data_IF_992217883920
#
_entry.id   IF_992217883920
#
_cell.length_a   1.000
_cell.length_b   1.000
_cell.length_c   1.000
_cell.angle_alpha   90.00
_cell.angle_beta   90.00
_cell.angle_gamma   90.00
#
_symmetry.space_group_name_H-M   'P 1'
#
loop_
_entity.id
_entity.type
_entity.pdbx_description
1 polymer ?
#
# COMPACT_ATOMS: atom_id res chain seq x y z
N UNK A 1 55.39 40.90 -20.25
CA UNK A 1 54.29 41.24 -19.80
C UNK A 1 53.69 40.02 -20.82
N UNK A 2 52.28 39.43 -20.73
CA UNK A 2 51.96 38.93 -19.32
C UNK A 2 51.75 37.35 -19.64
N UNK A 3 52.06 36.53 -18.74
CA UNK A 3 51.87 35.02 -17.97
C UNK A 3 50.52 34.91 -18.12
N UNK A 4 49.71 34.26 -19.05
CA UNK A 4 48.05 33.97 -18.80
C UNK A 4 48.46 32.44 -18.32
N UNK A 5 47.79 32.47 -16.96
CA UNK A 5 47.77 31.38 -15.94
C UNK A 5 46.37 30.42 -15.89
N UNK A 6 46.17 29.19 -16.74
CA UNK A 6 45.14 28.86 -17.34
C UNK A 6 45.04 28.23 -15.63
N UNK A 7 43.61 28.56 -15.29
CA UNK A 7 43.18 27.71 -13.69
C UNK A 7 42.27 26.43 -14.29
N UNK A 8 42.82 25.13 -14.62
CA UNK A 8 41.88 24.10 -15.18
C UNK A 8 41.69 23.72 -13.68
N UNK A 9 39.86 24.30 -13.29
CA UNK A 9 39.09 23.72 -12.39
C UNK A 9 38.54 22.17 -12.33
N UNK A 10 39.04 21.37 -11.61
CA UNK A 10 38.78 19.65 -11.48
C UNK A 10 37.20 20.20 -10.83
N UNK A 11 36.56 19.93 -11.87
CA UNK A 11 34.84 19.29 -11.09
C UNK A 11 35.53 18.06 -10.40
N UNK A 12 35.33 17.79 -8.77
CA UNK A 12 35.41 16.26 -8.37
C UNK A 12 33.59 16.31 -8.41
N UNK A 13 33.07 14.52 -9.10
CA UNK A 13 32.10 14.50 -8.78
C UNK A 13 31.93 13.99 -7.45
N UNK A 14 31.09 14.58 -6.65
CA UNK A 14 30.83 14.48 -5.54
C UNK A 14 30.03 12.60 -4.99
N UNK A 15 30.49 11.71 -5.23
CA UNK A 15 29.46 10.03 -5.23
C UNK A 15 28.41 11.10 -4.02
N UNK A 16 27.80 11.13 -3.70
CA UNK A 16 26.57 11.15 -3.27
C UNK A 16 26.09 9.63 -2.67
N UNK A 17 27.05 9.04 -1.86
CA UNK A 17 26.13 7.39 -1.29
C UNK A 17 24.82 7.75 -1.22
N UNK A 18 23.93 7.04 -1.55
CA UNK A 18 22.15 7.15 -1.06
C UNK A 18 22.34 6.94 0.11
N UNK A 19 22.00 7.59 1.38
CA UNK A 19 21.87 7.16 2.47
C UNK A 19 20.91 6.49 2.81
N UNK A 20 20.45 4.86 2.92
CA UNK A 20 19.89 4.29 3.22
C UNK A 20 18.87 5.23 4.52
N UNK A 21 17.69 5.63 4.56
CA UNK A 21 16.82 6.05 5.94
C UNK A 21 16.95 4.81 6.85
N UNK A 22 17.66 5.14 7.51
CA UNK A 22 18.31 4.41 8.69
C UNK A 22 16.84 4.73 10.35
N UNK A 23 15.71 5.57 9.53
CA UNK A 23 14.35 5.63 10.12
C UNK A 23 12.76 5.48 9.70
N UNK A 24 12.27 4.78 10.32
CA UNK A 24 10.65 4.34 10.09
C UNK A 24 10.33 5.38 9.42
N UNK A 25 9.85 5.19 8.30
CA UNK A 25 8.35 6.24 8.09
C UNK A 25 6.94 5.81 8.15
N UNK A 26 6.13 6.79 8.28
CA UNK A 26 4.65 6.05 8.40
C UNK A 26 4.02 5.86 7.39
N UNK A 27 4.96 5.03 6.15
CA UNK A 27 4.07 5.18 4.98
C UNK A 27 4.67 3.21 4.35
N UNK A 28 4.23 2.86 3.14
CA UNK A 28 4.54 1.82 2.53
C UNK A 28 5.84 2.16 1.98
N UNK A 29 6.71 1.44 2.63
CA UNK A 29 8.18 1.11 2.13
C UNK A 29 8.72 0.02 2.12
N UNK A 30 9.84 -0.33 1.53
CA UNK A 30 10.95 -1.41 1.46
C UNK A 30 12.22 -0.50 1.65
N UNK A 31 13.06 -0.87 3.08
CA UNK A 31 14.32 -0.05 3.27
C UNK A 31 15.69 -0.82 2.50
N UNK A 32 15.24 -2.30 2.41
CA UNK A 32 15.95 -3.05 2.23
C UNK A 32 15.87 -3.41 0.71
N UNK A 33 17.32 -3.89 -0.25
CA UNK A 33 17.43 -4.16 -1.61
C UNK A 33 16.99 -5.07 -1.35
N UNK A 34 17.43 -6.26 -1.29
CA UNK A 34 17.02 -7.93 -0.79
C UNK A 34 15.89 -8.15 -0.97
N UNK A 35 14.79 -6.92 -0.39
CA UNK A 35 13.64 -7.58 0.41
C UNK A 35 12.36 -7.43 -1.29
N UNK A 36 11.79 -8.22 -1.35
CA UNK A 36 11.31 -8.89 -2.66
C UNK A 36 9.79 -9.06 -2.07
N UNK A 37 8.69 -9.13 -3.13
CA UNK A 37 7.53 -9.36 -3.08
C UNK A 37 6.50 -9.19 -1.65
N UNK A 38 6.81 -7.93 -1.35
CA UNK A 38 6.17 -7.04 0.29
C UNK A 38 4.60 -7.78 -0.39
N UNK A 39 3.68 -8.12 0.06
CA UNK A 39 2.03 -8.46 0.38
C UNK A 39 1.20 -8.27 1.58
N UNK A 40 0.31 -7.04 1.35
CA UNK A 40 -0.51 -7.34 2.64
C UNK A 40 -2.29 -7.20 2.32
N UNK A 41 -2.63 -8.36 2.64
CA UNK A 41 -4.45 -8.87 2.68
C UNK A 41 -4.94 -9.24 3.71
N UNK A 42 -6.28 -9.33 3.38
CA UNK A 42 -7.20 -9.60 3.99
C UNK A 42 -7.10 -10.93 3.41
N UNK A 43 -7.09 -12.56 4.39
CA UNK A 43 -7.07 -14.21 4.01
C UNK A 43 -8.12 -14.41 3.76
N UNK A 44 -9.18 -13.88 3.21
CA UNK A 44 -10.09 -13.82 2.21
C UNK A 44 -10.25 -13.85 0.75
N UNK A 45 -9.34 -12.62 0.68
CA UNK A 45 -8.63 -12.46 -0.47
C UNK A 45 -7.82 -11.68 -0.82
N UNK A 46 -6.89 -12.01 -1.45
CA UNK A 46 -5.46 -12.15 -1.50
C UNK A 46 -5.31 -10.69 -2.28
N UNK A 47 -6.16 -10.32 -3.23
CA UNK A 47 -5.93 -8.38 -4.20
C UNK A 47 -7.20 -8.09 -3.32
N UNK A 48 -7.26 -8.15 -1.65
CA UNK A 48 -7.88 -6.68 -1.09
C UNK A 48 -6.81 -5.79 -0.54
N UNK A 49 -7.84 -4.75 -0.25
CA UNK A 49 -6.97 -4.12 1.08
C UNK A 49 -6.34 -4.57 2.15
N UNK A 50 -5.39 -4.28 2.76
CA UNK A 50 -5.53 -4.72 3.99
C UNK A 50 -6.46 -3.99 4.88
N UNK A 51 -7.31 -4.28 5.58
CA UNK A 51 -8.53 -4.04 6.23
C UNK A 51 -9.11 -5.95 6.70
N UNK A 52 -8.76 -5.57 7.98
CA UNK A 52 -9.73 -6.65 8.50
C UNK A 52 -10.87 -5.77 10.19
N UNK A 53 -11.63 -6.55 9.65
CA UNK A 53 -12.68 -6.38 10.86
C UNK A 53 -12.72 -6.69 11.98
N UNK A 54 -13.02 -6.20 13.04
CA UNK A 54 -12.50 -6.49 14.53
C UNK A 54 -13.32 -7.82 15.02
N UNK A 55 -14.40 -7.93 14.52
CA UNK A 55 -14.99 -8.98 15.20
C UNK A 55 -14.96 -10.49 14.05
N UNK A 56 -14.25 -10.14 12.85
CA UNK A 56 -14.04 -11.01 11.89
C UNK A 56 -12.84 -12.51 12.40
N UNK A 57 -13.49 -13.21 11.98
CA UNK A 57 -12.19 -14.60 11.88
C UNK A 57 -11.09 -14.54 10.94
N UNK A 58 -11.30 -13.43 10.17
CA UNK A 58 -10.47 -12.90 8.89
C UNK A 58 -9.10 -12.83 9.47
N UNK A 59 -7.85 -12.74 8.73
CA UNK A 59 -6.51 -12.22 9.15
C UNK A 59 -6.13 -11.64 8.09
N UNK A 60 -5.24 -10.42 8.96
CA UNK A 60 -4.33 -9.68 7.45
C UNK A 60 -3.18 -10.82 7.64
N UNK A 61 -2.99 -11.07 6.58
CA UNK A 61 -1.84 -12.00 5.62
C UNK A 61 -0.91 -11.13 5.33
N UNK A 62 0.88 -10.81 6.08
CA UNK A 62 2.10 -9.85 5.79
C UNK A 62 2.35 -10.97 5.36
N UNK A 63 3.56 -11.16 4.09
CA UNK A 63 4.77 -11.55 3.42
C UNK A 63 5.54 -10.83 2.56
N UNK A 64 6.41 -11.63 2.16
CA UNK A 64 7.80 -10.78 1.69
C UNK A 64 8.55 -11.91 1.38
N UNK A 65 9.89 -11.95 0.32
CA UNK A 65 11.22 -12.64 0.20
C UNK A 65 11.83 -12.05 0.60
N UNK A 66 13.41 -13.16 1.23
CA UNK A 66 14.34 -12.11 1.65
C UNK A 66 15.02 -12.67 0.43
N UNK A 67 15.94 -12.18 -0.49
CA UNK A 67 16.80 -12.62 -1.82
C UNK A 67 18.23 -12.60 -1.22
N UNK A 68 18.58 -12.65 0.10
CA UNK A 68 19.74 -12.99 0.19
C UNK A 68 19.31 -14.72 1.03
N UNK A 69 18.54 -15.43 0.71
CA UNK A 69 18.75 -16.74 1.22
C UNK A 69 19.23 -16.68 2.84
N UNK A 70 18.87 -18.23 3.05
CA UNK A 70 19.37 -18.53 4.86
C UNK A 70 18.25 -17.76 5.28
N UNK A 71 18.74 -18.12 6.81
CA UNK A 71 17.62 -17.55 8.10
C UNK A 71 18.27 -16.10 8.62
N UNK A 72 17.54 -15.17 8.80
CA UNK A 72 17.17 -13.94 8.83
C UNK A 72 16.66 -13.63 10.32
N UNK A 73 17.35 -13.28 11.62
CA UNK A 73 16.17 -12.76 12.34
C UNK A 73 15.47 -11.31 12.50
N UNK A 74 14.40 -11.82 11.73
CA UNK A 74 13.32 -10.44 11.65
C UNK A 74 12.28 -10.15 12.70
N UNK A 75 11.98 -9.10 13.28
CA UNK A 75 11.20 -8.83 14.51
C UNK A 75 9.99 -7.79 13.50
N UNK A 76 9.23 -7.94 13.86
CA UNK A 76 7.89 -6.97 13.81
C UNK A 76 7.26 -6.14 14.89
N UNK A 77 7.14 -4.90 14.69
CA UNK A 77 6.25 -3.93 15.54
C UNK A 77 4.72 -3.52 15.08
N UNK A 78 3.92 -3.74 15.66
CA UNK A 78 2.39 -3.16 15.16
C UNK A 78 2.62 -0.99 16.28
N UNK A 79 2.21 -0.27 15.35
CA UNK A 79 1.93 0.84 16.24
C UNK A 79 0.53 1.41 15.20
N UNK A 80 -0.55 1.79 16.50
CA UNK A 80 -1.79 2.72 16.01
C UNK A 80 -1.42 3.68 15.57
N UNK A 81 -2.47 4.58 14.70
CA UNK A 81 -1.97 5.72 13.90
C UNK A 81 -3.25 6.49 13.87
N UNK A 82 -3.26 7.71 13.60
CA UNK A 82 -4.18 8.52 13.51
C UNK A 82 -4.02 9.01 12.44
N UNK A 83 -5.84 8.93 11.97
CA UNK A 83 -6.40 9.50 10.31
C UNK A 83 -5.31 9.58 9.14
N UNK A 84 -4.09 10.53 9.91
CA UNK A 84 -3.15 11.45 9.01
C UNK A 84 -2.00 10.25 8.67
N UNK A 85 -1.86 9.35 9.45
CA UNK A 85 -0.61 7.99 9.48
C UNK A 85 0.14 8.91 10.75
N UNK A 86 0.00 9.65 11.88
CA UNK A 86 1.22 9.44 12.80
C UNK A 86 1.04 8.46 13.67
N UNK A 87 2.32 8.22 14.33
CA UNK A 87 2.01 7.47 15.45
C UNK A 87 1.36 8.21 16.69
N UNK A 88 0.14 7.24 16.97
CA UNK A 88 -1.03 7.87 18.10
C UNK A 88 -0.50 8.13 19.08
N UNK A 89 -0.72 8.65 20.32
CA UNK A 89 -0.59 8.83 21.73
C UNK A 89 -1.11 7.89 22.46
N UNK A 90 -1.92 6.83 22.04
CA UNK A 90 -2.26 5.92 22.55
C UNK A 90 -1.35 4.53 23.35
N UNK A 91 -1.87 4.43 24.26
CA UNK A 91 -0.90 3.63 25.22
C UNK A 91 -1.18 2.32 24.21
N UNK A 92 0.34 1.33 23.86
CA UNK A 92 0.05 0.06 23.64
C UNK A 92 -0.91 -1.04 24.54
N UNK A 93 -1.03 -0.66 25.85
CA UNK A 93 -2.29 -1.94 26.27
C UNK A 93 -3.42 -1.06 26.19
N UNK A 94 -3.88 -0.45 25.52
CA UNK A 94 -4.96 0.34 25.33
C UNK A 94 -5.35 0.02 24.05
N UNK A 95 -4.75 -0.26 22.77
CA UNK A 95 -4.90 -0.80 21.57
C UNK A 95 -4.53 -1.91 20.99
N UNK A 96 -3.71 -2.94 21.89
CA UNK A 96 -2.97 -4.13 21.29
C UNK A 96 -3.10 -5.07 23.19
N UNK A 97 -4.14 -6.04 22.76
CA UNK A 97 -4.01 -7.32 23.51
C UNK A 97 -2.86 -8.07 23.15
N UNK A 98 -2.20 -8.04 24.60
CA UNK A 98 -1.01 -9.26 23.93
C UNK A 98 0.72 -8.26 24.18
N UNK A 99 1.45 -8.08 23.08
CA UNK A 99 2.82 -7.50 23.13
C UNK A 99 2.69 -7.30 21.93
N UNK A 100 3.61 -5.62 22.24
CA UNK A 100 3.72 -5.02 20.76
C UNK A 100 4.67 -5.05 19.20
N UNK A 101 5.40 -6.25 19.90
CA UNK A 101 6.28 -6.62 18.63
C UNK A 101 6.55 -8.32 19.25
N UNK A 102 6.96 -9.09 18.27
CA UNK A 102 7.33 -10.31 18.14
C UNK A 102 8.34 -10.95 17.34
N UNK A 103 9.22 -12.11 17.01
CA UNK A 103 9.79 -12.40 15.93
C UNK A 103 8.77 -12.78 14.75
N UNK A 104 9.31 -12.84 13.84
CA UNK A 104 8.93 -13.61 12.84
C UNK A 104 9.38 -15.39 12.78
N UNK A 105 8.61 -16.05 12.85
CA UNK A 105 8.80 -17.52 12.98
C UNK A 105 8.90 -18.74 11.55
N UNK A 106 7.92 -17.93 11.43
CA UNK A 106 6.84 -18.55 10.14
C UNK A 106 8.14 -18.06 9.33
N UNK A 107 8.68 -18.93 8.45
CA UNK A 107 9.25 -18.89 7.03
C UNK A 107 9.84 -20.55 6.27
N UNK A 108 9.62 -19.88 5.21
CA UNK A 108 10.29 -21.25 4.47
C UNK A 108 11.20 -20.99 3.33
N UNK A 109 12.07 -21.95 2.96
CA UNK A 109 13.25 -21.78 2.01
C UNK A 109 12.62 -21.73 0.41
N UNK A 110 13.20 -21.36 0.01
CA UNK A 110 12.39 -21.76 -1.56
C UNK A 110 12.99 -22.87 -2.45
N UNK A 111 12.24 -23.69 -2.84
CA UNK A 111 12.50 -24.51 -3.02
C UNK A 111 12.52 -25.00 -4.71
N UNK A 112 13.63 -25.71 -6.06
CA UNK A 112 13.83 -25.92 -7.14
C UNK A 112 13.73 -24.34 -7.84
N UNK A 113 14.26 -23.43 -7.28
CA UNK A 113 14.19 -22.12 -7.53
C UNK A 113 15.33 -21.83 -8.13
N UNK A 114 15.29 -21.13 -9.82
CA UNK A 114 16.89 -20.42 -9.74
C UNK A 114 17.29 -19.16 -8.91
N UNK A 115 16.79 -18.52 -8.32
CA UNK A 115 16.87 -17.33 -7.68
C UNK A 115 16.45 -18.24 -6.19
N UNK A 116 17.46 -18.11 -5.39
CA UNK A 116 17.43 -18.47 -3.96
C UNK A 116 16.61 -17.54 -3.14
N UNK A 117 15.82 -18.09 -2.25
CA UNK A 117 15.09 -16.66 -1.26
C UNK A 117 14.52 -17.57 -0.32
N UNK A 118 14.15 -17.03 1.05
CA UNK A 118 13.28 -17.24 2.10
C UNK A 118 12.25 -16.07 2.04
N UNK A 119 11.12 -17.18 2.01
CA UNK A 119 9.85 -16.26 2.10
C UNK A 119 9.48 -16.49 3.78
N UNK A 120 8.87 -15.23 3.87
CA UNK A 120 8.87 -14.60 5.57
C UNK A 120 7.05 -14.23 5.57
N UNK A 121 6.25 -14.79 6.45
CA UNK A 121 4.91 -14.72 6.74
C UNK A 121 4.58 -14.08 8.40
N UNK A 122 3.67 -13.70 8.46
CA UNK A 122 2.73 -12.90 9.63
C UNK A 122 1.28 -13.50 9.10
N UNK A 123 0.60 -13.73 10.04
CA UNK A 123 -0.52 -13.91 10.18
C UNK A 123 -0.86 -12.89 11.30
N UNK A 124 -1.73 -11.55 11.45
CA UNK A 124 -2.61 -10.75 12.66
C UNK A 124 -3.70 -11.00 12.29
N UNK A 125 -4.84 -11.10 13.79
CA UNK A 125 -3.88 -11.17 14.98
C UNK A 125 -3.53 -12.61 15.11
N UNK A 126 -2.80 -12.73 15.86
CA UNK A 126 -1.82 -13.71 16.44
C UNK A 126 -1.98 -14.01 18.38
N UNK A 127 -1.26 -14.84 18.54
CA UNK A 127 -1.15 -15.50 19.61
C UNK A 127 -0.55 -13.96 20.85
N UNK A 128 0.51 -13.35 20.08
CA UNK A 128 0.77 -12.36 21.16
C UNK A 128 0.73 -11.04 20.39
N UNK A 129 0.16 -10.13 19.77
CA UNK A 129 -0.36 -9.35 18.98
C UNK A 129 -1.92 -9.20 18.13
N UNK A 130 -2.92 -8.77 19.57
CA UNK A 130 -4.29 -8.71 18.26
C UNK A 130 -4.98 -7.24 18.74
N UNK A 131 -4.75 -6.64 17.37
CA UNK A 131 -5.50 -5.33 17.72
C UNK A 131 -7.10 -5.33 18.81
N UNK A 132 -7.30 -4.33 19.53
CA UNK A 132 -8.09 -4.32 20.40
C UNK A 132 -9.26 -2.91 20.06
N UNK A 133 -8.82 -1.85 19.29
CA UNK A 133 -9.48 -0.56 18.60
C UNK A 133 -9.62 -1.07 16.93
N UNK A 134 -10.88 -0.30 16.40
CA UNK A 134 -10.61 -0.06 14.90
C UNK A 134 -9.65 1.36 14.60
N UNK A 135 -9.38 1.54 13.88
CA UNK A 135 -8.59 2.43 13.45
C UNK A 135 -7.41 2.23 12.01
N UNK A 136 -6.04 3.10 12.47
CA UNK A 136 -5.18 2.83 11.04
C UNK A 136 -3.79 2.37 11.71
N UNK A 137 -3.27 1.46 11.62
CA UNK A 137 -2.31 0.57 12.06
C UNK A 137 -0.88 0.56 10.86
N UNK A 138 0.22 0.72 11.19
CA UNK A 138 1.24 0.05 10.66
C UNK A 138 1.99 -0.80 11.23
N UNK A 139 2.54 -1.61 10.61
CA UNK A 139 3.44 -3.48 10.72
C UNK A 139 4.70 -2.36 10.36
N UNK A 140 5.90 -2.62 11.05
CA UNK A 140 7.09 -2.33 10.97
C UNK A 140 7.99 -3.29 11.58
N UNK A 141 8.77 -4.21 10.33
CA UNK A 141 9.70 -4.75 9.95
C UNK A 141 10.94 -4.56 10.50
N UNK A 142 11.90 -5.41 11.38
CA UNK A 142 13.50 -4.85 11.16
C UNK A 142 14.26 -5.82 12.03
N UNK A 143 15.58 -5.57 11.95
CA UNK A 143 16.14 -6.86 12.09
C UNK A 143 17.03 -6.83 13.60
N UNK A 144 17.04 -8.24 14.16
CA UNK A 144 17.73 -8.34 15.51
C UNK A 144 17.40 -8.07 16.72
N UNK A 145 15.54 -7.26 16.69
CA UNK A 145 15.08 -6.80 17.41
C UNK A 145 15.51 -5.38 17.34
N UNK A 146 16.04 -4.91 17.06
CA UNK A 146 16.66 -2.91 16.76
C UNK A 146 16.25 -2.57 15.70
N UNK A 147 14.76 -1.74 16.58
CA UNK A 147 14.03 -0.80 15.56
C UNK A 147 15.29 0.07 15.16
N UNK A 148 16.50 0.62 15.34
CA UNK A 148 17.22 1.21 14.32
C UNK A 148 17.58 0.86 13.00
N UNK A 149 17.14 -0.90 12.77
CA UNK A 149 17.37 -2.04 11.11
C UNK A 149 16.02 -1.65 10.57
N UNK A 150 15.58 -0.59 10.03
CA UNK A 150 14.55 -0.61 9.34
C UNK A 150 14.02 -1.80 8.03
N UNK A 151 13.47 -2.83 7.90
CA UNK A 151 13.25 -3.68 6.67
C UNK A 151 11.99 -3.03 6.01
N UNK A 152 10.69 -3.37 6.26
CA UNK A 152 9.71 -2.80 6.10
C UNK A 152 8.66 -1.91 7.00
N UNK A 153 8.13 -1.53 6.39
CA UNK A 153 6.53 -0.41 6.69
C UNK A 153 5.61 -0.37 5.82
N UNK A 154 4.75 -1.16 6.91
CA UNK A 154 3.24 -1.77 5.94
C UNK A 154 1.76 -1.20 6.52
N UNK A 155 1.38 -0.62 5.97
CA UNK A 155 -0.12 0.24 6.30
C UNK A 155 -1.02 -0.91 6.31
N UNK A 156 -1.78 -0.96 7.38
CA UNK A 156 -3.16 -2.19 7.19
C UNK A 156 -4.56 -1.02 8.04
N UNK A 157 -5.41 -1.69 8.45
CA UNK A 157 -6.55 -0.78 8.68
C UNK A 157 -7.51 -1.98 9.58
N UNK A 158 -7.92 -1.62 11.03
CA UNK A 158 -8.65 -2.37 11.47
C UNK A 158 -10.14 -1.77 11.83
N UNK A 159 -11.29 -2.50 11.09
CA UNK A 159 -12.08 -1.89 10.69
C UNK A 159 -13.27 -2.25 12.10
N UNK A 160 -13.86 -1.09 12.49
CA UNK A 160 -14.65 -1.18 13.69
C UNK A 160 -16.06 -0.55 12.88
N UNK A 161 -17.08 -1.32 13.19
CA UNK A 161 -18.20 -0.83 11.92
C UNK A 161 -19.36 -0.80 12.76
N UNK A 162 -19.38 0.93 12.88
CA UNK A 162 -20.44 2.14 13.72
C UNK A 162 -21.23 2.29 12.78
N UNK A 163 -20.90 2.20 11.49
CA UNK A 163 -21.77 3.13 10.49
C UNK A 163 -21.67 2.63 9.31
N UNK A 164 -22.74 2.65 8.53
CA UNK A 164 -22.96 1.59 7.04
C UNK A 164 -22.56 2.99 6.15
N UNK A 165 -21.69 2.59 5.33
CA UNK A 165 -21.49 4.07 3.50
C UNK A 165 -22.01 3.36 2.80
N UNK A 166 -23.21 3.83 1.84
CA UNK A 166 -23.31 3.83 0.69
C UNK A 166 -22.81 4.63 -0.12
N UNK A 167 -22.24 4.01 -1.29
CA UNK A 167 -21.87 4.81 -2.24
C UNK A 167 -22.29 5.09 -3.64
N UNK A 168 -21.92 5.68 -4.80
CA UNK A 168 -22.39 5.62 -6.31
C UNK A 168 -20.81 6.48 -7.12
N UNK A 169 -20.85 5.48 -7.89
CA UNK A 169 -19.99 5.96 -9.19
C UNK A 169 -21.06 6.80 -9.94
N UNK A 170 -20.70 7.99 -10.63
CA UNK A 170 -20.93 8.47 -11.45
C UNK A 170 -20.08 9.94 -12.31
N UNK A 171 -20.93 9.75 -13.88
CA UNK A 171 -19.79 10.52 -14.38
C UNK A 171 -19.42 12.01 -13.55
N UNK A 172 -18.76 12.70 -14.07
CA UNK A 172 -18.30 14.14 -13.70
C UNK A 172 -19.29 15.50 -14.24
N UNK A 173 -19.96 16.13 -13.02
CA UNK A 173 -20.99 16.78 -12.97
C UNK A 173 -20.11 18.09 -13.68
N UNK A 174 -19.00 17.95 -14.22
CA UNK A 174 -18.55 19.48 -15.12
C UNK A 174 -18.18 18.94 -16.82
N UNK A 175 -18.79 19.45 -17.52
CA UNK A 175 -19.27 19.00 -19.24
C UNK A 175 -17.60 19.07 -19.27
N UNK A 176 -17.05 19.61 -19.32
CA UNK A 176 -15.33 19.61 -19.96
C UNK A 176 -14.92 18.26 -19.55
N UNK A 177 -15.59 17.25 -18.41
CA UNK A 177 -14.73 16.35 -17.99
C UNK A 177 -15.71 15.33 -17.73
N UNK A 178 -16.73 15.48 -18.21
CA UNK A 178 -17.76 13.92 -18.30
C UNK A 178 -17.16 12.71 -18.78
N UNK A 179 -16.58 12.92 -19.69
CA UNK A 179 -16.23 11.57 -20.21
C UNK A 179 -14.19 10.75 -19.84
N UNK A 180 -14.25 11.92 -19.06
CA UNK A 180 -12.65 11.22 -18.57
C UNK A 180 -12.15 11.12 -17.20
N UNK A 181 -13.35 11.50 -16.38
CA UNK A 181 -13.64 11.79 -15.06
C UNK A 181 -14.78 10.83 -14.61
N UNK A 182 -14.53 10.05 -13.21
CA UNK A 182 -15.72 9.51 -12.41
C UNK A 182 -15.73 10.34 -11.37
N UNK A 183 -17.17 10.42 -10.90
CA UNK A 183 -17.09 11.44 -9.42
C UNK A 183 -17.91 9.97 -8.31
N UNK A 184 -17.52 10.58 -7.23
CA UNK A 184 -17.68 9.43 -6.31
C UNK A 184 -18.79 9.82 -5.17
N UNK A 185 -20.16 10.00 -4.63
CA UNK A 185 -20.93 10.18 -3.87
C UNK A 185 -20.87 9.35 -3.24
N UNK A 186 -21.16 9.79 -1.99
CA UNK A 186 -21.08 8.63 -0.77
C UNK A 186 -22.12 9.63 0.35
N UNK A 187 -23.03 8.50 0.76
CA UNK A 187 -23.68 8.94 2.48
C UNK A 187 -23.10 7.84 3.37
N UNK A 188 -22.95 8.52 4.58
CA UNK A 188 -22.89 8.05 6.15
C UNK A 188 -24.03 7.66 6.42
N UNK A 189 -24.48 6.47 6.59
CA UNK A 189 -25.51 5.97 7.87
C UNK A 189 -25.15 5.78 9.48
N UNK A 190 -25.66 6.45 10.31
CA UNK A 190 -25.20 6.06 10.95
C UNK A 190 -26.10 6.34 12.34
N UNK A 191 -26.55 5.33 13.03
CA UNK A 191 -27.23 5.30 14.19
C UNK A 191 -26.44 5.89 15.80
N UNK A 192 -25.12 5.99 15.92
CA UNK A 192 -25.00 6.56 17.21
C UNK A 192 -24.85 8.30 16.43
N UNK A 193 -24.61 8.77 18.02
CA UNK A 193 -24.73 10.50 17.95
C UNK A 193 -23.58 10.89 17.44
N UNK A 194 -23.45 11.60 16.84
CA UNK A 194 -22.24 12.12 16.28
C UNK A 194 -22.67 14.43 16.35
N UNK A 195 -22.34 14.36 17.53
CA UNK A 195 -22.35 16.11 17.44
C UNK A 195 -22.11 17.07 17.11
N UNK A 196 -20.42 16.91 16.19
CA UNK A 196 -20.44 17.51 15.15
C UNK A 196 -20.01 16.72 14.29
N UNK A 197 -20.54 16.55 13.34
CA UNK A 197 -19.48 16.08 12.05
C UNK A 197 -18.99 16.82 10.71
N UNK A 198 -18.92 17.57 11.61
CA UNK A 198 -17.71 18.79 10.38
C UNK A 198 -16.36 18.96 11.35
N UNK A 199 -16.34 17.72 12.57
CA UNK A 199 -15.05 18.02 13.01
C UNK A 199 -14.99 16.26 13.60
N UNK A 200 -15.98 15.39 13.94
CA UNK A 200 -15.68 14.32 14.33
C UNK A 200 -15.45 12.84 13.43
N UNK A 201 -15.89 13.24 12.27
CA UNK A 201 -15.95 13.14 10.73
C UNK A 201 -15.20 12.94 10.23
N UNK A 202 -13.63 12.28 9.39
CA UNK A 202 -12.92 12.58 8.24
C UNK A 202 -13.26 11.08 7.51
N UNK A 203 -13.39 11.57 6.01
CA UNK A 203 -13.86 10.44 4.81
C UNK A 203 -12.70 10.43 4.11
N UNK A 204 -11.84 9.49 3.92
CA UNK A 204 -11.01 8.92 3.01
C UNK A 204 -11.90 8.16 1.80
N UNK A 205 -11.34 8.86 0.22
CA UNK A 205 -11.67 8.32 -0.72
C UNK A 205 -10.54 8.52 -1.39
N UNK A 206 -10.60 7.03 -1.91
CA UNK A 206 -9.39 6.83 -2.91
C UNK A 206 -9.12 5.79 -4.13
N UNK A 207 -8.56 5.66 -5.26
CA UNK A 207 -8.88 4.66 -6.34
C UNK A 207 -7.77 3.83 -6.39
N UNK A 208 -8.37 2.80 -6.63
CA UNK A 208 -7.59 1.60 -6.66
C UNK A 208 -6.62 1.17 -5.45
N UNK A 209 -6.90 1.80 -4.39
CA UNK A 209 -5.90 2.02 -3.12
C UNK A 209 -4.86 2.24 -3.41
N UNK A 210 -4.36 3.57 -4.01
CA UNK A 210 -3.46 4.18 -4.45
C UNK A 210 -4.06 5.51 -3.08
N UNK A 211 -2.92 5.65 -2.31
CA UNK A 211 -3.17 6.42 -1.66
C UNK A 211 -2.48 8.05 -1.94
N UNK A 212 -1.89 7.96 -3.30
CA UNK A 212 -1.77 9.13 -4.11
C UNK A 212 -2.63 9.95 -4.05
N UNK A 213 -3.95 9.25 -4.60
CA UNK A 213 -5.14 9.90 -5.62
C UNK A 213 -6.18 10.14 -4.13
N UNK A 214 -5.53 10.12 -2.79
CA UNK A 214 -6.35 9.74 -1.96
C UNK A 214 -7.15 11.37 -1.40
N UNK A 215 -8.40 11.61 -1.52
CA UNK A 215 -9.04 12.98 -1.43
C UNK A 215 -9.69 12.85 0.19
N UNK A 216 -9.18 13.50 0.95
CA UNK A 216 -9.85 14.11 2.21
C UNK A 216 -10.79 14.31 2.50
N UNK A 217 -12.07 14.35 2.59
CA UNK A 217 -13.79 14.63 3.03
C UNK A 217 -13.74 14.63 4.84
N UNK A 218 -13.86 16.66 4.98
CA UNK A 218 -13.96 16.94 6.42
C UNK A 218 -15.49 17.49 6.55
N UNK A 219 -16.25 17.83 5.18
CA UNK A 219 -17.59 18.86 5.12
C UNK A 219 -18.01 17.62 4.51
N UNK A 220 -19.58 16.85 5.00
CA UNK A 220 -20.73 16.85 4.16
C UNK A 220 -21.41 17.99 3.81
N UNK A 221 -21.64 17.90 2.54
CA UNK A 221 -22.37 18.88 2.08
C UNK A 221 -24.05 18.96 2.68
N UNK A 222 -23.88 18.03 3.05
CA UNK A 222 -25.75 17.99 3.67
C UNK A 222 -25.49 17.00 5.02
N UNK A 223 -25.93 17.58 6.12
CA UNK A 223 -26.69 16.84 7.41
C UNK A 223 -28.04 16.93 7.62
N UNK A 224 -28.84 15.34 7.46
CA UNK A 224 -30.06 14.72 7.96
C UNK A 224 -29.98 13.75 8.52
N UNK A 225 -31.11 13.95 9.28
CA UNK A 225 -31.15 13.27 10.58
C UNK A 225 -30.73 11.29 10.20
N UNK A 226 -29.75 10.89 11.09
CA UNK A 226 -28.82 10.06 10.97
C UNK A 226 -28.15 9.43 9.36
N UNK A 227 -27.95 10.68 8.63
CA UNK A 227 -27.64 10.64 7.14
C UNK A 227 -26.48 11.90 7.49
N UNK A 228 -25.19 11.77 6.83
CA UNK A 228 -24.33 12.55 6.71
C UNK A 228 -24.07 12.21 4.81
N UNK A 229 -24.29 13.03 3.83
CA UNK A 229 -24.06 13.15 2.49
C UNK A 229 -23.00 13.25 1.85
N UNK A 230 -22.20 13.28 0.97
CA UNK A 230 -20.75 13.82 0.36
C UNK A 230 -21.03 13.68 -0.82
N UNK A 231 -21.24 14.62 -1.52
CA UNK A 231 -22.01 14.70 -2.94
C UNK A 231 -21.70 16.30 -3.78
N UNK A 232 -20.74 16.51 -2.94
CA UNK A 232 -20.21 18.30 -3.40
C UNK A 232 -19.83 18.31 -4.70
N UNK A 233 -19.82 19.47 -5.38
CA UNK A 233 -19.59 19.05 -7.00
C UNK A 233 -18.46 18.99 -6.95
N UNK A 234 -17.23 19.66 -6.85
CA UNK A 234 -16.03 19.72 -6.55
C UNK A 234 -15.67 18.47 -6.12
N UNK A 235 -15.81 17.95 -5.12
CA UNK A 235 -14.87 16.78 -4.32
C UNK A 235 -15.36 15.78 -5.10
N UNK A 236 -13.97 14.57 -4.28
CA UNK A 236 -13.97 12.92 -4.85
C UNK A 236 -14.40 12.87 -6.61
N UNK A 237 -13.72 13.68 -7.51
CA UNK A 237 -13.54 13.64 -8.95
C UNK A 237 -12.35 13.05 -9.59
N UNK A 238 -12.29 12.04 -10.18
CA UNK A 238 -11.34 11.29 -10.29
C UNK A 238 -10.97 10.87 -11.68
N UNK A 239 -9.88 11.05 -12.21
CA UNK A 239 -9.07 10.41 -13.40
C UNK A 239 -9.93 9.18 -13.61
N UNK A 240 -10.79 8.64 -14.51
CA UNK A 240 -11.05 7.43 -15.31
C UNK A 240 -10.08 6.73 -15.49
N UNK A 241 -9.05 7.09 -16.32
CA UNK A 241 -7.60 6.40 -16.26
C UNK A 241 -7.96 5.55 -17.24
N UNK A 242 -7.39 3.97 -17.70
CA UNK A 242 -7.76 3.16 -18.50
C UNK A 242 -7.27 1.70 -17.64
N UNK A 243 -7.88 0.40 -17.91
CA UNK A 243 -7.38 -0.86 -17.12
C UNK A 243 -5.60 -0.88 -17.08
N UNK A 244 -5.73 -1.53 -15.66
CA UNK A 244 -4.07 -2.36 -15.84
C UNK A 244 -3.32 -2.77 -17.04
N UNK A 245 -2.24 -2.41 -17.55
CA UNK A 245 -1.44 -3.50 -18.61
C UNK A 245 -1.41 -5.42 -17.48
N UNK A 246 -1.39 -5.87 -18.43
CA UNK A 246 -1.14 -7.43 -17.41
C UNK A 246 0.18 -8.03 -18.47
N UNK A 247 0.64 -9.31 -17.49
CA UNK A 247 1.43 -10.16 -18.28
C UNK A 247 1.89 -11.61 -17.95
N UNK A 248 1.62 -12.36 -18.22
CA UNK A 248 1.69 -13.58 -17.76
C UNK A 248 3.16 -14.37 -18.04
N UNK A 249 3.60 -14.63 -16.28
CA UNK A 249 5.09 -14.92 -16.51
C UNK A 249 5.10 -16.36 -15.56
N UNK A 250 3.39 -17.38 -15.28
CA UNK A 250 2.81 -18.41 -14.17
C UNK A 250 3.92 -19.67 -15.00
N UNK A 251 4.42 -19.33 -15.93
CA UNK A 251 5.34 -20.57 -16.07
C UNK A 251 6.68 -19.53 -16.83
N UNK A 252 8.03 -19.84 -16.58
CA UNK A 252 9.27 -18.99 -17.29
C UNK A 252 9.18 -20.61 -18.57
N UNK A 253 8.48 -21.65 -19.54
CA UNK A 253 8.86 -22.42 -19.75
C UNK A 253 8.33 -21.96 -21.18
N UNK A 254 7.26 -21.16 -21.14
CA UNK A 254 7.06 -20.62 -22.26
C UNK A 254 6.51 -19.37 -22.36
N UNK A 255 6.10 -18.48 -23.48
CA UNK A 255 5.78 -17.38 -23.68
C UNK A 255 4.12 -16.93 -23.23
N UNK A 256 4.15 -16.67 -22.28
CA UNK A 256 3.06 -16.51 -21.74
C UNK A 256 1.98 -14.50 -22.73
N UNK A 257 0.84 -14.58 -22.14
CA UNK A 257 0.58 -13.22 -22.41
C UNK A 257 1.07 -11.82 -22.23
N UNK A 258 1.01 -11.11 -23.41
CA UNK A 258 2.36 -9.77 -23.04
C UNK A 258 3.80 -10.10 -23.06
N UNK A 259 4.35 -11.47 -22.45
CA UNK A 259 5.62 -11.80 -23.11
C UNK A 259 6.19 -11.84 -23.98
N UNK A 260 7.26 -11.17 -25.27
CA UNK A 260 8.04 -10.90 -26.22
C UNK A 260 9.07 -11.95 -26.26
N UNK A 261 9.97 -12.47 -25.11
CA UNK A 261 10.93 -13.32 -25.22
C UNK A 261 11.55 -13.39 -23.97
N UNK A 262 12.11 -14.57 -23.77
CA UNK A 262 12.41 -15.10 -22.41
C UNK A 262 14.39 -15.39 -22.64
N UNK A 263 15.11 -14.38 -22.20
CA UNK A 263 16.20 -14.80 -21.98
C UNK A 263 16.79 -15.74 -20.44
N UNK A 264 17.60 -16.71 -21.05
CA UNK A 264 18.09 -17.18 -19.59
C UNK A 264 19.35 -17.09 -19.60
N UNK A 265 19.88 -17.19 -18.73
CA UNK A 265 21.63 -17.08 -18.09
C UNK A 265 21.78 -18.22 -17.24
N UNK A 266 22.94 -17.97 -16.73
CA UNK A 266 23.45 -18.97 -15.23
C UNK A 266 22.67 -18.92 -14.18
N UNK A 267 22.31 -17.27 -14.09
CA UNK A 267 21.88 -16.26 -12.58
C UNK A 267 20.83 -15.97 -12.48
N UNK A 268 20.12 -15.59 -13.78
CA UNK A 268 18.84 -14.83 -13.81
C UNK A 268 18.30 -15.07 -14.86
N UNK A 269 16.72 -14.95 -15.00
CA UNK A 269 15.83 -15.11 -15.70
C UNK A 269 15.34 -13.70 -16.57
N UNK A 270 15.37 -13.36 -17.61
CA UNK A 270 15.70 -11.87 -17.93
C UNK A 270 13.88 -11.80 -19.08
N UNK A 271 13.24 -11.44 -18.87
CA UNK A 271 11.82 -11.45 -19.41
C UNK A 271 11.86 -10.06 -20.03
N UNK A 272 11.48 -10.08 -21.98
CA UNK A 272 11.27 -8.65 -22.85
C UNK A 272 9.83 -8.55 -22.71
N UNK A 273 9.05 -7.84 -22.67
CA UNK A 273 7.61 -7.70 -22.52
C UNK A 273 7.11 -6.74 -23.97
N UNK A 274 6.18 -7.13 -24.57
CA UNK A 274 5.65 -6.51 -25.81
C UNK A 274 5.66 -4.67 -25.32
N UNK A 275 6.36 -4.15 -26.50
CA UNK A 275 6.16 -2.74 -26.29
C UNK A 275 5.14 -2.00 -26.44
N UNK A 276 4.54 -1.29 -25.60
CA UNK A 276 3.46 -0.87 -25.45
C UNK A 276 3.35 0.80 -25.47
N UNK A 277 1.86 0.69 -26.65
CA UNK A 277 1.96 2.03 -27.05
C UNK A 277 0.99 2.65 -26.01
N UNK A 278 0.89 4.55 -26.45
CA UNK A 278 0.22 4.94 -25.72
C UNK A 278 -1.43 4.92 -26.07
N UNK A 279 -2.51 4.89 -24.90
CA UNK A 279 -3.82 4.70 -25.36
C UNK A 279 -4.53 5.94 -24.72
N UNK A 280 -3.90 7.06 -25.16
CA UNK A 280 -4.81 8.10 -25.03
C UNK A 280 -5.61 8.53 -26.15
N UNK A 281 -4.99 8.05 -27.55
CA UNK A 281 -5.75 8.18 -28.33
C UNK A 281 -6.63 7.02 -28.89
N UNK A 282 -7.54 7.05 -28.84
CA UNK A 282 -8.59 5.65 -29.80
C UNK A 282 -9.90 5.83 -28.81
N UNK A 283 -10.81 5.07 -28.80
CA UNK A 283 -12.31 4.09 -28.09
C UNK A 283 -11.73 3.72 -27.27
N UNK A 284 -12.17 3.75 -26.43
CA UNK A 284 -11.95 2.93 -24.75
C UNK A 284 -12.74 1.11 -25.08
N UNK A 285 -11.53 0.49 -24.89
CA UNK A 285 -11.73 -1.06 -25.09
C UNK A 285 -11.86 -1.66 -23.96
N UNK A 286 -12.89 -2.27 -23.16
CA UNK A 286 -13.04 -3.14 -22.05
C UNK A 286 -11.86 -4.32 -22.20
N UNK A 287 -11.10 -3.97 -21.22
CA UNK A 287 -10.43 -5.30 -20.37
C UNK A 287 -10.25 -5.35 -19.19
N UNK A 288 -10.37 -6.82 -19.08
CA UNK A 288 -11.01 -6.97 -17.13
C UNK A 288 -9.15 -7.71 -16.95
N UNK A 289 -9.41 -6.66 -15.54
CA UNK A 289 -7.97 -6.59 -14.47
C UNK A 289 -8.38 -6.42 -13.63
N UNK A 290 -7.53 -6.82 -12.69
CA UNK A 290 -7.54 -6.85 -11.33
C UNK A 290 -7.21 -5.28 -9.95
N UNK A 291 -7.31 -4.17 -10.71
CA UNK A 291 -7.28 -2.88 -10.47
C UNK A 291 -5.42 -3.10 -9.80
N UNK A 292 -4.65 -2.93 -10.22
CA UNK A 292 -3.24 -3.40 -9.66
C UNK A 292 -2.60 -4.38 -9.63
#
# INVERSE_FOLDING_TARGET
MQKLIGILLFFIPILSFAQNDKNFTNENKIYLPNIKTVLCYNSSKEQSIPLLAITSAEKIIFSFDDLLAGTQNYWYTVEHCTSDWQTSRIATTDYLDGFSDDRITDYRYSSNTTRKYTHYEISLPNTQVRPKIGGNYILKVYLDGDKNKPVISQRFYILDSQVAVAAEITNSLQVADRNSKQKINFTINHSINIPNPYQDIKAVVMQNFNQNTAQLNTRPAFVRPNQLVYNDLTTNDFWGNNEFRKFDTRSLRFKGENVKDIYRDNESVSLMLFQDAPRDKGAFGNQFDENG
#
